data_IF_182796766388
#
_entry.id   IF_182796766388
#
_cell.length_a   1.000
_cell.length_b   1.000
_cell.length_c   1.000
_cell.angle_alpha   90.00
_cell.angle_beta   90.00
_cell.angle_gamma   90.00
#
_symmetry.space_group_name_H-M   'P 1'
#
loop_
_entity.id
_entity.type
_entity.pdbx_description
1 polymer ?
#
# COMPACT_ATOMS: atom_id res chain seq x y z
N UNK A 1 -12.74 -2.10 -14.01
CA UNK A 1 -11.84 -1.54 -14.54
C UNK A 1 -11.06 -2.54 -15.80
N UNK A 2 -10.68 -1.97 -17.09
CA UNK A 2 -9.67 -2.73 -17.76
C UNK A 2 -8.36 -2.73 -17.11
N UNK A 3 -7.73 -3.90 -17.57
CA UNK A 3 -5.84 -3.60 -17.48
C UNK A 3 -5.28 -2.91 -16.94
N UNK A 4 -5.51 -1.86 -18.52
CA UNK A 4 -4.70 -0.61 -18.41
C UNK A 4 -5.05 0.43 -17.49
N UNK A 5 -6.40 0.44 -16.98
CA UNK A 5 -7.02 1.42 -16.26
C UNK A 5 -6.22 0.98 -14.59
N UNK A 6 -6.15 -0.32 -14.41
CA UNK A 6 -5.69 -0.38 -12.97
C UNK A 6 -4.55 -0.20 -13.39
N UNK A 7 -3.18 -0.58 -14.02
CA UNK A 7 -1.89 0.05 -14.30
C UNK A 7 -1.60 1.41 -14.06
N UNK A 8 -2.86 2.38 -14.63
CA UNK A 8 -2.63 3.92 -14.61
C UNK A 8 -2.51 4.30 -13.30
N UNK A 9 -3.87 3.61 -12.58
CA UNK A 9 -4.29 4.19 -11.19
C UNK A 9 -3.39 3.85 -9.98
N UNK A 10 -2.89 2.61 -10.50
CA UNK A 10 -1.77 2.36 -9.22
C UNK A 10 -0.52 2.73 -9.67
N UNK A 11 -0.12 3.54 -10.58
CA UNK A 11 1.10 4.02 -11.26
C UNK A 11 2.16 2.86 -11.60
N UNK A 12 1.67 1.88 -12.13
CA UNK A 12 2.29 1.13 -12.05
C UNK A 12 3.74 1.49 -13.05
N UNK A 13 4.45 0.41 -12.47
CA UNK A 13 6.17 0.63 -12.71
C UNK A 13 7.06 1.86 -12.83
N UNK A 14 5.59 2.80 -11.92
CA UNK A 14 6.81 3.98 -10.99
C UNK A 14 7.26 4.34 -9.86
N UNK A 15 8.59 3.95 -9.21
CA UNK A 15 8.91 3.65 -8.21
C UNK A 15 9.34 4.56 -7.28
N UNK A 16 9.09 5.75 -7.64
CA UNK A 16 8.84 6.84 -6.85
C UNK A 16 8.52 7.32 -5.52
N UNK A 17 9.04 8.14 -4.64
CA UNK A 17 8.54 7.94 -3.50
C UNK A 17 6.87 8.78 -3.10
N UNK A 18 6.85 9.62 -4.77
CA UNK A 18 5.23 9.79 -4.55
C UNK A 18 4.30 8.86 -5.19
N UNK A 19 4.86 8.03 -5.75
CA UNK A 19 4.17 6.92 -6.36
C UNK A 19 3.66 5.83 -5.63
N UNK A 20 4.40 5.76 -4.47
CA UNK A 20 5.01 4.72 -3.12
C UNK A 20 3.95 5.35 -2.26
N UNK A 21 4.12 6.55 -1.98
CA UNK A 21 3.12 6.85 -0.92
C UNK A 21 1.60 6.78 -1.32
N UNK A 22 1.03 7.27 -2.39
CA UNK A 22 -0.05 6.86 -3.22
C UNK A 22 -0.43 5.63 -2.89
N UNK A 23 -0.18 4.46 -3.16
CA UNK A 23 -0.13 3.16 -2.69
C UNK A 23 -0.37 3.13 -1.65
N UNK A 24 0.56 3.23 -0.70
CA UNK A 24 0.81 3.15 1.10
C UNK A 24 -0.45 3.38 1.49
N UNK A 25 -0.74 4.98 1.16
CA UNK A 25 -2.27 5.71 1.87
C UNK A 25 -3.46 4.61 1.19
N UNK A 26 -3.99 4.16 0.16
CA UNK A 26 -4.74 3.55 -0.63
C UNK A 26 -4.60 2.17 0.48
N UNK A 27 -3.66 1.79 0.23
CA UNK A 27 -3.16 -0.17 1.37
C UNK A 27 -3.84 0.75 2.60
N UNK A 28 -3.29 1.61 3.65
CA UNK A 28 -4.13 2.32 4.46
C UNK A 28 -5.45 1.88 5.04
N UNK A 29 -5.98 2.80 3.90
CA UNK A 29 -7.75 3.21 4.01
C UNK A 29 -8.31 2.14 3.83
N UNK A 30 -8.00 0.90 2.63
CA UNK A 30 -8.64 -0.28 2.39
C UNK A 30 -8.45 -1.42 3.72
N UNK A 31 -7.90 -0.79 4.64
CA UNK A 31 -7.96 -2.03 5.92
C UNK A 31 -8.87 -1.09 6.80
N UNK A 32 -9.61 -0.05 6.69
CA UNK A 32 -10.08 0.84 7.95
C UNK A 32 -9.96 0.88 8.79
N UNK A 33 -8.56 0.91 8.86
CA UNK A 33 -8.16 1.28 9.94
C UNK A 33 -6.76 2.66 10.15
N UNK A 34 -6.80 3.38 11.49
CA UNK A 34 -6.31 4.43 11.46
C UNK A 34 -4.42 3.94 11.63
N UNK A 35 -3.96 5.47 11.09
CA UNK A 35 -2.58 4.67 11.00
C UNK A 35 -1.69 4.80 12.75
N UNK A 36 -2.38 5.30 13.50
CA UNK A 36 -1.92 5.00 14.67
C UNK A 36 -2.21 3.43 15.38
N UNK A 37 -3.60 2.80 14.91
CA UNK A 37 -3.89 1.32 14.63
C UNK A 37 -2.95 0.59 14.08
N UNK A 38 -2.18 0.93 12.89
CA UNK A 38 -2.05 0.01 11.90
C UNK A 38 -0.62 0.18 12.77
N UNK A 39 0.23 1.29 12.85
CA UNK A 39 0.98 1.25 13.47
C UNK A 39 1.38 0.71 15.04
N UNK A 40 0.60 0.42 15.56
CA UNK A 40 0.27 -0.58 16.75
C UNK A 40 0.57 -2.30 16.41
N UNK A 41 -0.01 -2.75 15.44
CA UNK A 41 -0.71 -3.58 15.04
C UNK A 41 0.76 -4.18 14.57
N UNK A 42 1.46 -3.17 13.63
CA UNK A 42 2.80 -3.53 12.89
C UNK A 42 4.23 -3.92 14.09
N UNK A 43 3.79 -3.26 15.38
CA UNK A 43 5.09 -2.92 16.36
C UNK A 43 5.96 -1.94 15.80
N UNK A 44 5.00 -0.79 14.71
CA UNK A 44 6.13 0.41 14.88
C UNK A 44 5.75 1.48 15.04
N UNK A 45 6.32 2.38 15.91
CA UNK A 45 6.19 3.19 16.78
C UNK A 45 5.01 4.85 15.19
N UNK A 46 4.08 5.39 16.29
CA UNK A 46 3.32 5.99 15.58
C UNK A 46 3.96 7.18 14.02
N UNK A 47 5.03 7.74 14.92
CA UNK A 47 5.25 8.85 14.32
C UNK A 47 6.54 8.25 12.57
N UNK A 48 7.17 7.20 13.08
CA UNK A 48 8.01 5.98 12.20
C UNK A 48 6.84 5.95 11.40
N UNK A 49 5.50 5.10 11.55
CA UNK A 49 4.58 4.95 10.13
C UNK A 49 4.48 6.38 9.48
N UNK A 50 4.45 7.12 9.96
CA UNK A 50 3.73 8.46 9.05
C UNK A 50 4.79 8.88 8.43
N UNK A 51 6.25 8.98 9.09
CA UNK A 51 6.94 9.53 8.31
C UNK A 51 7.69 8.52 6.96
N UNK A 52 7.28 6.75 7.25
CA UNK A 52 7.59 6.27 6.33
C UNK A 52 6.30 6.34 5.17
N UNK A 53 4.81 6.58 5.47
CA UNK A 53 4.00 6.39 4.77
C UNK A 53 4.15 7.97 3.79
N UNK A 54 4.40 9.26 4.46
CA UNK A 54 4.38 10.04 3.78
C UNK A 54 5.74 10.35 2.84
N UNK A 55 6.64 10.19 3.35
CA UNK A 55 7.95 9.70 2.42
C UNK A 55 7.87 8.60 1.47
N UNK A 56 6.69 7.93 0.91
CA UNK A 56 7.12 7.20 0.40
C UNK A 56 7.70 5.48 0.47
N UNK A 57 8.54 5.94 1.30
CA UNK A 57 9.58 4.70 1.70
C UNK A 57 9.90 3.76 3.23
N UNK A 58 8.85 2.81 2.68
CA UNK A 58 8.06 1.74 3.89
C UNK A 58 9.53 0.40 4.21
N UNK A 59 9.43 0.69 5.16
CA UNK A 59 10.77 -0.46 5.83
C UNK A 59 9.99 -2.02 5.19
N UNK A 60 11.43 -2.66 5.29
CA UNK A 60 10.89 -4.07 5.29
C UNK A 60 9.66 -4.35 6.75
N UNK A 61 10.05 -4.09 7.33
CA UNK A 61 9.33 -4.60 8.59
C UNK A 61 7.50 -3.93 8.24
N UNK A 62 7.01 -3.00 7.76
CA UNK A 62 5.96 -2.41 7.52
C UNK A 62 5.30 -3.53 6.35
N UNK A 63 6.60 -3.62 5.28
CA UNK A 63 5.89 -4.24 4.29
C UNK A 63 5.21 -5.52 4.55
N UNK A 64 6.32 -6.38 5.39
CA UNK A 64 5.85 -7.26 5.66
C UNK A 64 4.84 -7.91 6.64
N UNK A 65 4.29 -6.63 7.63
CA UNK A 65 2.99 -6.77 8.21
C UNK A 65 2.31 -6.49 6.90
N UNK A 66 1.98 -5.60 6.04
CA UNK A 66 0.98 -5.58 5.18
C UNK A 66 0.60 -7.31 4.53
N UNK A 67 1.98 -7.46 3.99
CA UNK A 67 1.87 -8.84 2.61
C UNK A 67 1.46 -9.82 4.38
N UNK A 68 1.00 -10.08 5.67
CA UNK A 68 1.28 -10.86 6.13
C UNK A 68 -0.64 -10.44 6.96
N UNK A 69 -0.97 -9.35 6.79
CA UNK A 69 -1.82 -9.11 7.54
C UNK A 69 -2.87 -9.07 6.62
N UNK A 70 -2.51 -8.75 5.45
CA UNK A 70 -3.90 -8.14 4.69
C UNK A 70 -3.51 -8.86 2.99
N UNK A 71 -2.18 -9.67 3.23
CA UNK A 71 -1.82 -10.08 1.51
C UNK A 71 -1.58 -9.26 0.63
N UNK A 72 -1.17 -8.23 0.84
CA UNK A 72 -0.98 -6.75 0.20
C UNK A 72 1.03 -6.93 -0.27
N UNK A 73 0.79 -7.45 -1.20
CA UNK A 73 2.47 -7.77 -1.75
C UNK A 73 3.54 -6.44 -1.88
N UNK A 74 4.76 -6.91 -2.00
CA UNK A 74 5.79 -5.42 -1.95
C UNK A 74 6.11 -5.51 -3.16
N UNK A 75 5.47 -5.89 -4.09
CA UNK A 75 6.05 -5.77 -5.77
C UNK A 75 5.11 -4.71 -5.84
N UNK A 76 3.42 -4.98 -5.48
CA UNK A 76 2.28 -3.85 -5.21
C UNK A 76 2.93 -2.16 -4.89
N UNK A 77 3.47 -2.34 -3.35
CA UNK A 77 3.86 -1.39 -2.74
C UNK A 77 4.50 -0.17 -3.42
N UNK A 78 5.66 -1.41 -4.18
CA UNK A 78 6.95 -0.92 -4.31
C UNK A 78 6.84 -0.49 -5.97
N UNK A 79 6.47 -1.21 -6.79
CA UNK A 79 6.42 -1.42 -8.36
C UNK A 79 5.01 -0.93 -9.26
N UNK A 80 4.00 -1.56 -8.17
CA UNK A 80 2.63 -0.75 -8.32
C UNK A 80 1.79 -1.80 -9.29
N UNK A 81 2.29 -2.98 -9.29
CA UNK A 81 1.53 -4.55 -10.23
C UNK A 81 0.49 -4.91 -9.33
N UNK A 82 -0.65 -4.74 -9.57
CA UNK A 82 -1.84 -4.73 -9.90
C UNK A 82 -2.66 -6.45 -9.53
N UNK A 83 -1.48 -7.28 -10.58
CA UNK A 83 -2.03 -8.85 -10.56
C UNK A 83 -1.42 -9.81 -9.47
N UNK A 84 0.11 -8.76 -8.76
CA UNK A 84 0.29 -9.67 -7.54
C UNK A 84 -0.70 -9.46 -6.25
N UNK A 85 -1.80 -9.17 -6.68
CA UNK A 85 -2.27 -8.58 -5.13
C UNK A 85 -3.67 -10.08 -5.57
N UNK A 86 -4.57 -10.98 -4.13
CA UNK A 86 -5.51 -11.56 -4.38
C UNK A 86 -6.79 -10.88 -5.39
N UNK A 87 -7.81 -11.21 -5.86
CA UNK A 87 -9.11 -10.15 -5.92
C UNK A 87 -9.84 -9.48 -5.45
N UNK A 88 -10.03 -10.10 -4.61
CA UNK A 88 -10.46 -9.27 -3.19
C UNK A 88 -9.62 -7.94 -2.74
N UNK A 89 -8.69 -8.26 -2.51
CA UNK A 89 -7.53 -7.19 -1.93
C UNK A 89 -7.50 -6.29 -3.06
N UNK A 90 -6.99 -6.64 -4.01
CA UNK A 90 -7.07 -5.57 -5.46
C UNK A 90 -7.92 -4.99 -5.51
N UNK A 91 -9.50 -5.54 -5.76
CA UNK A 91 -10.84 -4.34 -5.67
C UNK A 91 -10.89 -3.54 -4.28
N UNK A 92 -10.07 -4.01 -3.32
CA UNK A 92 -10.75 -2.80 -1.96
C UNK A 92 -9.65 -1.60 -1.99
N UNK A 93 -8.08 -2.32 -2.58
CA UNK A 93 -7.50 -0.92 -2.72
C UNK A 93 -7.59 0.05 -3.90
N UNK A 94 -8.23 -0.47 -4.68
CA UNK A 94 -8.49 0.26 -6.35
C UNK A 94 -9.58 1.05 -5.71
N UNK A 95 -11.10 0.71 -5.04
CA UNK A 95 -11.80 1.51 -4.37
C UNK A 95 -10.73 2.88 -3.66
N UNK A 96 -9.89 2.65 -3.13
CA UNK A 96 -9.43 4.00 -2.39
C UNK A 96 -8.47 4.89 -3.38
N UNK A 97 -8.26 4.47 -4.06
CA UNK A 97 -7.25 5.38 -5.27
C UNK A 97 -7.88 5.88 -6.28
N UNK A 98 -7.46 7.54 -5.85
CA UNK A 98 -8.25 9.05 -6.60
C UNK A 98 -7.63 8.84 -8.47
#
# INVERSE_FOLDING_TARGET
MDYIEQEKLTRAGDTSPEAIHHRLVATRKMTGMTSKQLAASAGIKYTTFISQEKAGSPSVKLMTFYLKAFMVDYNFILGGDPARLPADVREAILAELD
#
